data_IF_990775055288
#
_entry.id   IF_990775055288
#
_cell.length_a   1.000
_cell.length_b   1.000
_cell.length_c   1.000
_cell.angle_alpha   90.00
_cell.angle_beta   90.00
_cell.angle_gamma   90.00
#
_symmetry.space_group_name_H-M   'P 1'
#
loop_
_entity.id
_entity.type
_entity.pdbx_description
1 polymer ?
#
# COMPACT_ATOMS: atom_id res chain seq x y z
N UNK A 1 5.33 11.04 7.99
CA UNK A 1 5.11 10.12 6.64
C UNK A 1 5.75 10.69 5.58
N UNK A 2 6.28 9.80 4.20
CA UNK A 2 6.32 10.58 3.49
C UNK A 2 6.02 10.60 2.24
N UNK A 3 5.36 11.20 1.15
CA UNK A 3 5.16 11.07 -0.03
C UNK A 3 6.71 10.94 -1.48
N UNK A 4 6.29 10.32 -2.00
CA UNK A 4 7.40 9.67 -2.97
C UNK A 4 6.80 9.82 -4.67
N UNK A 5 7.73 10.27 -5.58
CA UNK A 5 7.07 9.76 -6.60
C UNK A 5 7.74 8.38 -7.16
N UNK A 6 6.81 7.58 -7.91
CA UNK A 6 7.04 6.28 -7.52
C UNK A 6 8.45 5.45 -8.27
N UNK A 7 9.17 5.34 -7.60
CA UNK A 7 10.71 4.19 -7.66
C UNK A 7 10.41 3.46 -8.88
N UNK A 8 10.24 3.50 -10.29
CA UNK A 8 9.96 2.67 -10.84
C UNK A 8 11.18 1.67 -11.59
N UNK A 9 11.95 1.98 -11.57
CA UNK A 9 13.50 1.38 -11.60
C UNK A 9 13.73 0.33 -10.33
N UNK A 10 13.71 0.89 -9.12
CA UNK A 10 13.65 -0.24 -8.35
C UNK A 10 12.45 -0.93 -8.08
N UNK A 11 11.29 -0.85 -8.71
CA UNK A 11 10.79 -1.64 -8.78
C UNK A 11 10.20 -2.49 -9.27
N UNK A 12 11.17 -2.05 -10.89
CA UNK A 12 11.55 -3.51 -12.23
C UNK A 12 12.20 -4.55 -11.52
N UNK A 13 12.87 -3.93 -10.13
CA UNK A 13 14.26 -4.97 -10.05
C UNK A 13 13.40 -6.38 -9.20
N UNK A 14 12.47 -5.54 -8.73
CA UNK A 14 11.13 -6.47 -7.70
C UNK A 14 10.27 -7.08 -8.10
N UNK A 15 9.98 -6.81 -9.33
CA UNK A 15 8.54 -6.86 -9.94
C UNK A 15 8.98 -6.67 -11.33
N UNK A 16 9.85 -7.84 -11.94
CA UNK A 16 10.22 -7.36 -13.27
C UNK A 16 9.43 -7.81 -14.22
N UNK A 17 8.31 -7.90 -14.34
CA UNK A 17 6.71 -8.06 -15.62
C UNK A 17 6.15 -6.77 -15.26
N UNK A 18 6.43 -5.74 -14.39
CA UNK A 18 5.97 -4.44 -14.38
C UNK A 18 5.79 -3.80 -15.49
N UNK A 19 4.78 -3.47 -16.24
CA UNK A 19 4.75 -2.30 -17.31
C UNK A 19 5.67 -0.84 -17.21
N UNK A 20 5.39 -0.45 -18.49
CA UNK A 20 6.26 0.70 -18.42
C UNK A 20 5.47 1.86 -17.07
N UNK A 21 6.82 3.08 -17.01
CA UNK A 21 6.13 3.98 -16.08
C UNK A 21 5.02 4.64 -16.52
N UNK A 22 4.16 5.04 -15.54
CA UNK A 22 2.94 5.27 -15.43
C UNK A 22 1.57 4.35 -16.15
N UNK A 23 1.59 3.01 -16.67
CA UNK A 23 0.99 2.22 -17.44
C UNK A 23 0.38 1.38 -16.34
N UNK A 24 0.67 1.75 -14.78
CA UNK A 24 0.30 1.02 -13.11
C UNK A 24 0.22 1.78 -12.28
N UNK A 25 -0.65 1.45 -11.52
CA UNK A 25 -0.47 2.33 -10.14
C UNK A 25 0.09 1.57 -9.16
N UNK A 26 0.29 1.93 -8.12
CA UNK A 26 0.98 1.47 -6.59
C UNK A 26 0.66 2.08 -5.62
N UNK A 27 -0.03 1.27 -4.21
CA UNK A 27 -0.41 1.43 -2.99
C UNK A 27 0.37 0.82 -1.66
N UNK A 28 0.64 1.13 -0.65
CA UNK A 28 0.59 0.57 0.10
C UNK A 28 -0.74 -0.03 0.88
N UNK A 29 -0.47 -1.15 1.35
CA UNK A 29 -2.04 -1.63 1.86
C UNK A 29 -1.29 -1.59 3.15
N UNK A 30 -2.19 -1.42 4.49
CA UNK A 30 -2.13 -1.52 5.70
C UNK A 30 -2.80 -2.70 6.22
N UNK A 31 -2.83 -3.29 6.89
CA UNK A 31 -3.65 -4.50 7.57
C UNK A 31 -3.37 -4.64 8.59
N UNK A 32 -4.44 -5.20 9.40
CA UNK A 32 -4.70 -4.61 11.01
C UNK A 32 -4.24 -6.03 11.35
N UNK A 33 -4.08 -6.06 12.71
CA UNK A 33 -3.33 -7.13 13.41
C UNK A 33 -2.08 -7.46 13.53
N UNK A 34 -1.72 -8.50 14.32
CA UNK A 34 -0.28 -8.94 14.45
C UNK A 34 0.32 -9.65 13.50
N UNK A 35 1.30 -9.83 12.99
CA UNK A 35 1.79 -10.64 12.04
C UNK A 35 1.52 -12.06 12.13
N UNK A 36 1.59 -12.71 13.54
CA UNK A 36 1.60 -14.35 13.55
C UNK A 36 0.19 -14.58 14.43
N UNK A 37 -0.54 -13.61 14.36
CA UNK A 37 -1.97 -14.25 14.88
C UNK A 37 -3.06 -15.03 13.53
N UNK A 38 -3.28 -16.24 13.95
CA UNK A 38 -3.95 -16.78 12.80
C UNK A 38 -5.31 -16.25 12.52
N UNK A 39 -6.47 -15.38 13.44
CA UNK A 39 -7.62 -15.10 12.81
C UNK A 39 -6.98 -13.71 12.28
N UNK A 40 -6.45 -12.57 12.77
CA UNK A 40 -5.42 -11.94 11.88
C UNK A 40 -4.92 -12.12 10.45
N UNK A 41 -4.73 -13.41 10.21
CA UNK A 41 -4.08 -14.08 9.13
C UNK A 41 -5.42 -14.22 7.70
N UNK A 42 -6.30 -14.80 9.02
CA UNK A 42 -7.31 -15.46 7.71
C UNK A 42 -8.43 -13.61 7.67
N UNK A 43 -8.05 -13.02 8.12
CA UNK A 43 -8.56 -11.85 7.59
C UNK A 43 -7.76 -11.40 6.55
N UNK A 44 -6.91 -11.26 6.82
CA UNK A 44 -5.78 -10.52 5.81
C UNK A 44 -5.76 -11.71 4.41
N UNK A 45 -6.41 -12.93 4.57
CA UNK A 45 -6.34 -13.66 3.33
C UNK A 45 -7.93 -13.23 2.56
N UNK A 46 -8.55 -13.02 3.51
CA UNK A 46 -10.21 -12.50 3.22
C UNK A 46 -9.93 -11.12 2.63
N UNK A 47 -9.53 -10.47 2.79
CA UNK A 47 -9.26 -9.21 2.28
C UNK A 47 -8.55 -9.24 0.59
N UNK A 48 -7.41 -9.82 1.10
CA UNK A 48 -6.80 -9.88 -0.12
C UNK A 48 -7.27 -10.74 -1.35
N UNK A 49 -8.29 -11.17 -0.93
CA UNK A 49 -9.46 -11.98 -2.01
C UNK A 49 -10.22 -10.88 -2.41
N UNK A 50 -11.28 -10.11 -1.41
CA UNK A 50 -11.74 -9.15 -2.26
C UNK A 50 -11.20 -8.11 -2.96
N UNK A 51 -10.33 -7.78 -2.54
CA UNK A 51 -9.33 -6.87 -3.45
C UNK A 51 -8.87 -7.00 -4.74
N UNK A 52 -8.58 -8.86 -4.75
CA UNK A 52 -8.39 -8.80 -6.17
C UNK A 52 -9.72 -9.36 -6.70
N UNK A 53 -10.99 -9.17 -6.35
CA UNK A 53 -11.99 -9.92 -7.07
C UNK A 53 -12.47 -8.16 -7.22
N UNK A 54 -12.85 -7.31 -6.62
CA UNK A 54 -12.65 -6.14 -6.71
C UNK A 54 -12.42 -5.22 -7.93
N UNK A 55 -10.94 -5.57 -8.35
CA UNK A 55 -9.58 -4.61 -9.21
C UNK A 55 -10.59 -5.20 -10.25
N UNK A 56 -10.88 -7.15 -10.48
CA UNK A 56 -11.35 -7.29 -11.33
C UNK A 56 -12.47 -6.53 -12.05
N UNK A 57 -13.86 -7.09 -11.22
CA UNK A 57 -14.93 -6.03 -11.30
C UNK A 57 -14.77 -4.54 -12.02
N UNK A 58 -13.62 -3.96 -11.50
CA UNK A 58 -13.00 -2.74 -11.45
C UNK A 58 -11.94 -2.48 -13.20
N UNK A 59 -12.29 -2.80 -13.42
CA UNK A 59 -11.53 -3.48 -14.69
C UNK A 59 -9.63 -3.33 -14.76
N UNK A 60 -9.53 -3.64 -13.31
CA UNK A 60 -7.87 -3.37 -13.53
C UNK A 60 -7.27 -5.23 -13.11
N UNK A 61 -6.28 -5.10 -13.84
CA UNK A 61 -5.43 -6.58 -13.29
C UNK A 61 -4.11 -6.31 -12.43
N UNK A 62 -4.41 -6.74 -11.08
CA UNK A 62 -3.40 -7.41 -10.29
C UNK A 62 -2.04 -7.70 -10.76
N UNK A 63 -1.12 -6.92 -10.91
CA UNK A 63 -0.11 -7.48 -11.42
C UNK A 63 0.58 -8.15 -10.69
N UNK A 64 1.32 -7.96 -9.10
CA UNK A 64 1.79 -8.20 -8.10
C UNK A 64 1.53 -7.97 -6.93
N UNK A 65 1.37 -9.07 -5.77
CA UNK A 65 1.73 -8.80 -4.43
C UNK A 65 3.00 -8.54 -3.84
N UNK A 66 3.50 -7.94 -2.83
CA UNK A 66 4.76 -7.81 -2.21
C UNK A 66 4.73 -7.73 -0.92
N UNK A 67 4.88 -8.52 -0.25
CA UNK A 67 5.74 -7.95 1.48
C UNK A 67 6.89 -6.46 1.68
N UNK A 68 6.37 -6.02 2.35
CA UNK A 68 6.90 -4.06 2.35
C UNK A 68 8.30 -4.72 3.75
N UNK A 69 9.45 -4.85 3.32
CA UNK A 69 10.40 -4.95 4.44
C UNK A 69 10.20 -3.83 5.22
N UNK A 70 9.86 -4.28 6.78
CA UNK A 70 9.97 -3.32 7.89
C UNK A 70 10.55 -4.25 8.92
N UNK A 71 11.19 -2.93 9.89
CA UNK A 71 11.99 -3.05 10.86
C UNK A 71 11.41 -3.27 12.14
N UNK A 72 10.70 -3.54 13.20
CA UNK A 72 10.16 -3.58 13.99
C UNK A 72 10.79 -2.65 15.26
N UNK A 73 12.03 -3.43 15.34
CA UNK A 73 13.04 -3.39 16.73
C UNK A 73 13.61 -1.91 16.87
N UNK A 74 12.61 -0.70 15.62
CA UNK A 74 13.33 0.82 15.77
C UNK A 74 11.60 1.16 16.44
N UNK A 75 10.75 0.40 17.04
CA UNK A 75 9.34 1.71 17.09
C UNK A 75 9.40 0.85 19.01
N UNK A 76 8.86 2.07 19.49
CA UNK A 76 8.39 1.89 20.60
C UNK A 76 6.92 0.67 20.79
N UNK A 77 7.24 -0.08 22.62
CA UNK A 77 6.33 -0.78 22.32
C UNK A 77 4.70 -0.43 21.98
N UNK A 78 4.62 0.30 22.49
CA UNK A 78 2.93 0.59 21.81
C UNK A 78 2.39 1.12 20.50
N UNK A 79 3.89 1.16 20.08
CA UNK A 79 3.88 0.93 18.65
C UNK A 79 3.61 -0.24 17.97
N UNK A 80 4.21 -1.42 18.90
CA UNK A 80 4.50 -2.62 18.24
C UNK A 80 3.25 -3.34 18.40
N UNK A 81 2.25 -2.78 19.24
CA UNK A 81 0.87 -3.33 19.35
C UNK A 81 -0.13 -3.12 18.51
N UNK A 82 0.53 -2.53 17.72
CA UNK A 82 -0.68 -1.52 17.25
C UNK A 82 0.26 -1.85 15.35
N UNK A 83 1.22 -2.54 14.94
CA UNK A 83 2.07 -2.53 13.55
C UNK A 83 0.73 -3.15 12.70
N UNK A 84 0.48 -2.65 11.73
CA UNK A 84 0.24 -3.38 10.78
C UNK A 84 1.32 -4.20 9.88
N UNK A 85 0.71 -5.19 9.38
CA UNK A 85 1.30 -5.60 8.44
C UNK A 85 1.15 -5.13 7.19
N UNK A 86 2.57 -4.79 6.27
CA UNK A 86 1.92 -3.74 5.47
C UNK A 86 2.65 -4.60 3.75
N UNK A 87 1.47 -4.51 2.96
CA UNK A 87 1.65 -5.20 1.68
C UNK A 87 1.86 -3.90 0.92
N UNK A 88 2.56 -4.30 -0.24
CA UNK A 88 2.05 -3.35 -1.80
C UNK A 88 1.39 -4.14 -3.01
N UNK A 89 0.41 -3.51 -3.28
CA UNK A 89 0.21 -4.07 -4.46
C UNK A 89 0.56 -3.39 -6.16
N UNK A 90 0.67 -4.09 -7.02
CA UNK A 90 0.70 -2.81 -8.30
C UNK A 90 -0.65 -3.87 -9.20
N UNK A 91 -1.41 -2.57 -9.99
CA UNK A 91 -2.87 -2.38 -10.44
C UNK A 91 -1.97 -2.28 -11.96
N UNK A 92 -2.58 -2.70 -12.87
CA UNK A 92 -2.39 -2.88 -14.02
C UNK A 92 -4.08 -2.09 -14.11
N UNK A 93 -4.16 -1.95 -15.90
CA UNK A 93 -5.24 -1.91 -16.27
C UNK A 93 -5.46 -3.49 -17.14
N UNK A 94 -6.74 -3.84 -16.90
CA UNK A 94 -7.67 -5.00 -17.67
C UNK A 94 -7.43 -5.13 -19.01
N UNK A 95 -7.18 -3.59 -19.55
CA UNK A 95 -7.47 -3.77 -21.24
C UNK A 95 -5.90 -3.88 -21.52
N UNK A 96 -4.97 -4.61 -20.76
CA UNK A 96 -3.64 -4.45 -21.83
C UNK A 96 -2.68 -2.88 -21.27
N UNK A 97 -2.28 -2.16 -22.15
CA UNK A 97 -1.22 -1.01 -22.10
C UNK A 97 -2.71 0.15 -22.32
N UNK A 98 -3.57 0.03 -22.31
CA UNK A 98 -4.56 1.31 -22.21
C UNK A 98 -4.99 1.93 -20.72
N UNK A 99 -3.89 3.05 -20.36
CA UNK A 99 -3.66 3.48 -19.50
C UNK A 99 -4.84 4.97 -19.26
N UNK A 100 -5.71 5.23 -20.12
CA UNK A 100 -6.90 6.09 -20.40
C UNK A 100 -7.22 6.44 -18.92
N UNK A 101 -8.00 7.27 -18.18
CA UNK A 101 -8.49 7.38 -16.45
C UNK A 101 -7.45 5.88 -16.12
N UNK A 102 -6.77 5.77 -15.56
CA UNK A 102 -6.22 4.55 -14.96
C UNK A 102 -6.15 5.30 -13.85
N UNK A 103 -5.70 6.57 -13.59
CA UNK A 103 -5.80 7.36 -12.18
C UNK A 103 -7.05 7.26 -11.68
N UNK A 104 -7.95 7.49 -12.04
CA UNK A 104 -9.25 8.02 -11.98
C UNK A 104 -10.29 6.19 -11.25
N UNK A 105 -10.03 5.03 -12.06
CA UNK A 105 -10.12 3.74 -11.69
C UNK A 105 -9.48 3.84 -10.89
N UNK A 106 -8.13 3.95 -10.39
CA UNK A 106 -7.66 3.45 -8.57
C UNK A 106 -8.42 4.11 -8.05
N UNK A 107 -8.54 5.05 -7.85
CA UNK A 107 -9.31 6.38 -6.84
C UNK A 107 -10.72 5.58 -6.56
N UNK A 108 -11.70 5.51 -7.78
CA UNK A 108 -12.67 4.93 -7.58
C UNK A 108 -12.69 3.53 -6.78
N UNK A 109 -11.67 2.75 -7.54
CA UNK A 109 -11.44 1.26 -6.90
C UNK A 109 -10.86 1.51 -5.39
N UNK A 110 -10.00 2.16 -4.71
CA UNK A 110 -9.61 2.52 -3.50
C UNK A 110 -11.15 2.66 -2.44
N UNK A 111 -12.14 4.16 -3.30
CA UNK A 111 -13.27 4.62 -2.64
C UNK A 111 -14.68 3.18 -2.25
N UNK A 112 -14.81 2.21 -3.32
CA UNK A 112 -15.30 1.47 -3.26
C UNK A 112 -14.81 -0.04 -1.87
N UNK A 113 -13.80 -0.10 -2.27
CA UNK A 113 -13.07 -1.35 -1.00
C UNK A 113 -13.22 -0.42 0.30
N UNK A 114 -12.93 0.98 0.83
CA UNK A 114 -13.05 1.91 1.78
C UNK A 114 -14.60 1.23 2.55
N UNK A 115 -15.22 1.49 1.55
CA UNK A 115 -17.07 1.42 1.52
C UNK A 115 -17.30 -0.09 1.99
N UNK A 116 -16.59 -1.32 1.02
CA UNK A 116 -16.74 -2.53 1.63
C UNK A 116 -16.38 -2.64 2.49
N UNK A 117 -15.19 -2.91 2.87
CA UNK A 117 -14.41 -3.10 4.38
C UNK A 117 -15.20 -2.27 5.24
N UNK A 118 -16.25 -1.12 5.22
CA UNK A 118 -16.53 -0.52 6.57
C UNK A 118 -18.22 -1.20 6.15
N UNK A 119 -19.08 -1.92 5.01
CA UNK A 119 -20.26 -2.06 5.23
C UNK A 119 -20.14 -3.86 5.89
N UNK A 120 -19.39 -4.71 5.45
CA UNK A 120 -19.28 -6.15 5.00
C UNK A 120 -19.10 -6.10 6.38
N UNK A 121 -20.04 -7.32 7.43
CA UNK A 121 -19.90 -7.24 8.63
C UNK A 121 -18.56 -8.61 8.66
N UNK A 122 -18.51 -9.71 7.68
CA UNK A 122 -16.84 -9.88 7.58
C UNK A 122 -15.59 -9.32 8.06
N UNK A 123 -15.93 -8.19 7.72
CA UNK A 123 -14.70 -6.95 7.77
C UNK A 123 -14.70 -6.73 9.00
N UNK A 124 -15.19 -6.56 9.89
CA UNK A 124 -16.35 -5.67 11.17
C UNK A 124 -14.35 -5.34 12.20
N UNK A 125 -13.69 -6.20 12.35
CA UNK A 125 -12.07 -6.49 12.80
C UNK A 125 -11.30 -5.71 11.53
N UNK A 126 -11.76 -5.42 10.46
CA UNK A 126 -10.33 -4.79 9.84
C UNK A 126 -10.66 -3.14 9.32
N UNK A 127 -11.16 -2.65 10.30
CA UNK A 127 -11.90 -1.09 10.08
C UNK A 127 -10.16 -0.31 10.26
N UNK A 128 -9.29 -0.53 10.43
CA UNK A 128 -7.76 -0.18 10.10
C UNK A 128 -7.19 -0.43 8.85
N UNK A 129 -7.83 -1.15 7.88
CA UNK A 129 -7.56 -1.24 6.86
C UNK A 129 -7.56 -0.40 5.89
N UNK A 130 -6.43 -0.01 5.13
CA UNK A 130 -6.49 1.58 4.36
C UNK A 130 -5.12 1.19 3.43
N UNK A 131 -5.60 2.19 2.21
CA UNK A 131 -4.36 2.60 1.34
C UNK A 131 -4.31 3.88 1.89
N UNK A 132 -3.20 4.38 1.97
CA UNK A 132 -2.35 5.79 2.42
C UNK A 132 -2.59 6.81 1.01
N UNK A 133 -2.30 5.94 -0.29
CA UNK A 133 -2.51 6.51 -1.68
C UNK A 133 -2.26 4.82 -2.05
N UNK A 134 -3.07 5.26 -3.48
CA UNK A 134 -3.29 4.01 -4.75
C UNK A 134 -3.15 5.53 -5.99
N UNK A 135 -2.11 4.81 -6.45
CA UNK A 135 -1.57 6.21 -7.77
C UNK A 135 -0.79 5.43 -8.34
N UNK A 136 -0.60 6.06 -10.12
CA UNK A 136 0.39 6.06 -10.86
C UNK A 136 1.48 6.60 -11.28
N UNK A 137 1.16 7.61 -9.54
CA UNK A 137 2.28 8.97 -10.30
C UNK A 137 3.23 8.84 -8.81
N UNK A 138 2.27 8.48 -7.54
CA UNK A 138 3.15 8.10 -6.29
C UNK A 138 2.88 7.26 -5.32
N UNK A 139 3.75 7.25 -4.17
CA UNK A 139 3.55 6.68 -2.79
C UNK A 139 3.92 6.89 -1.67
N UNK A 140 3.05 6.64 -0.73
CA UNK A 140 3.20 7.29 0.26
C UNK A 140 3.64 6.14 1.52
N UNK A 141 4.67 6.56 2.08
CA UNK A 141 5.25 5.49 3.60
C UNK A 141 4.68 6.30 4.59
N UNK A 142 3.85 5.71 5.36
CA UNK A 142 3.25 6.40 7.03
C UNK A 142 3.24 5.30 7.74
N UNK A 143 3.32 5.89 9.02
CA UNK A 143 3.12 5.34 10.63
C UNK A 143 3.24 6.19 11.56
N UNK A 144 3.08 4.97 12.94
CA UNK A 144 2.95 6.10 13.58
C UNK A 144 4.81 6.06 14.72
N UNK A 145 5.35 6.96 13.57
CA UNK A 145 6.70 6.91 13.45
C UNK A 145 7.45 7.86 13.79
N UNK A 146 8.59 8.58 14.75
CA UNK A 146 9.72 9.50 14.64
C UNK A 146 9.61 9.92 13.62
N UNK A 147 10.20 11.05 12.95
CA UNK A 147 10.90 11.23 12.16
C UNK A 147 12.05 10.90 11.56
N UNK A 148 12.89 10.46 12.57
CA UNK A 148 14.36 9.72 12.45
C UNK A 148 14.01 8.00 12.45
N UNK A 149 12.48 7.37 12.54
CA UNK A 149 12.20 6.02 12.28
C UNK A 149 12.19 5.89 11.09
N UNK A 150 11.44 6.66 10.63
CA UNK A 150 10.61 6.33 9.10
C UNK A 150 11.74 5.26 8.38
N UNK A 151 12.85 5.95 8.02
CA UNK A 151 13.75 4.85 7.24
C UNK A 151 14.80 4.33 7.49
N UNK A 152 14.27 3.70 9.13
CA UNK A 152 14.47 2.13 9.55
C UNK A 152 13.68 1.57 9.37
N UNK A 153 12.42 2.14 9.65
CA UNK A 153 11.23 1.01 9.71
C UNK A 153 11.23 0.37 8.33
N UNK A 154 10.83 1.33 7.25
CA UNK A 154 10.77 0.77 6.00
C UNK A 154 12.11 0.65 5.44
N UNK A 155 13.11 -0.51 5.42
CA UNK A 155 14.51 -0.46 5.35
C UNK A 155 14.66 -0.48 4.12
N UNK A 156 13.59 -0.61 3.07
CA UNK A 156 14.01 -0.31 1.38
C UNK A 156 13.57 1.27 1.02
N UNK A 157 13.69 2.39 1.94
CA UNK A 157 13.86 3.58 2.30
C UNK A 157 15.73 4.16 2.29
N UNK A 158 16.35 3.18 2.37
CA UNK A 158 17.76 3.52 3.01
C UNK A 158 18.45 2.48 1.19
N UNK A 159 17.33 2.23 0.68
CA UNK A 159 18.03 1.66 -1.28
C UNK A 159 18.52 2.90 -1.90
N UNK A 160 19.20 3.06 -2.15
CA UNK A 160 19.94 4.28 -3.23
C UNK A 160 19.50 4.14 -4.64
N UNK A 161 19.06 3.05 -5.21
CA UNK A 161 17.62 2.92 -5.98
C UNK A 161 16.73 3.76 -6.12
N UNK A 162 16.11 3.87 -4.73
CA UNK A 162 14.96 4.37 -4.21
C UNK A 162 15.09 5.96 -4.55
N UNK A 163 14.85 6.62 -5.90
CA UNK A 163 15.29 8.15 -6.48
C UNK A 163 13.84 8.46 -6.53
N UNK A 164 13.79 9.98 -6.26
CA UNK A 164 12.99 10.72 -6.76
C UNK A 164 13.13 12.12 -6.86
N UNK A 165 12.42 12.80 -7.67
CA UNK A 165 12.42 14.19 -8.10
C UNK A 165 11.46 14.72 -7.10
N UNK A 166 10.88 14.80 -6.45
CA UNK A 166 10.12 15.38 -5.14
C UNK A 166 9.61 14.27 -4.05
N UNK A 167 10.09 14.60 -2.69
CA UNK A 167 9.74 14.39 -1.73
C UNK A 167 8.87 15.35 -0.93
N UNK A 168 8.00 14.90 -0.46
CA UNK A 168 7.10 15.67 0.11
C UNK A 168 6.58 14.95 1.77
N UNK A 169 7.22 15.94 3.06
CA UNK A 169 7.57 14.86 3.82
C UNK A 169 6.36 15.69 4.89
N UNK A 170 5.62 14.73 5.98
CA UNK A 170 4.69 15.19 6.79
C UNK A 170 5.40 14.85 8.26
N UNK A 171 5.78 15.86 9.47
CA UNK A 171 5.96 15.01 10.50
C UNK A 171 4.84 15.21 12.00
N UNK A 172 3.96 15.51 11.53
CA UNK A 172 2.74 15.58 12.70
C UNK A 172 1.50 15.01 12.25
N UNK A 173 0.36 14.46 13.47
CA UNK A 173 -1.16 14.31 12.68
C UNK A 173 -1.56 15.52 12.38
N UNK A 174 -1.99 16.00 11.55
CA UNK A 174 -3.01 16.79 10.71
C UNK A 174 -4.31 17.13 12.33
N UNK A 175 -4.32 18.08 12.78
CA UNK A 175 -4.73 18.37 13.53
C UNK A 175 -6.43 19.16 12.94
N UNK A 176 -7.42 18.54 12.38
CA UNK A 176 -8.32 19.77 11.50
C UNK A 176 -9.52 19.95 13.19
#
# INVERSE_FOLDING_TARGET
>A
GVLLQIPHDFYKTIAPNLPEKGAYGTGLAFFPGPLHDKKAEKLRTALVHEIDALAEKSGLSVLAWRDVPTNPEVIGLIAKKAEPVVKQIFLGSARGNDTTDLELRLYLFRKRLEKIVREKAEFADAKDFHFPSLSTKTIVYKGMLMSSQLRSYFTELANPAITTAVAMVHSRFSTN
#
